data_IF_946780171898
#
_entry.id   IF_946780171898
#
_cell.length_a   1.000
_cell.length_b   1.000
_cell.length_c   1.000
_cell.angle_alpha   90.00
_cell.angle_beta   90.00
_cell.angle_gamma   90.00
#
_symmetry.space_group_name_H-M   'P 1'
#
loop_
_entity.id
_entity.type
_entity.pdbx_description
1 polymer ?
#
# COMPACT_ATOMS: atom_id res chain seq x y z
N UNK A 1 -2.35 -30.21 -13.97
CA UNK A 1 -3.89 -30.46 -13.13
C UNK A 1 -3.71 -28.74 -12.20
N UNK A 2 -2.71 -28.45 -11.39
CA UNK A 2 -3.00 -27.37 -9.98
C UNK A 2 -3.54 -25.79 -10.59
N UNK A 3 -2.81 -25.87 -11.75
CA UNK A 3 -2.65 -23.94 -12.36
C UNK A 3 -4.02 -24.26 -13.31
N UNK A 4 -4.39 -24.60 -13.46
CA UNK A 4 -5.58 -24.57 -14.70
C UNK A 4 -6.81 -24.08 -13.40
N UNK A 5 -7.20 -24.81 -12.17
CA UNK A 5 -7.80 -24.42 -11.06
C UNK A 5 -7.74 -22.80 -10.55
N UNK A 6 -6.60 -22.87 -10.84
CA UNK A 6 -6.17 -21.44 -10.02
C UNK A 6 -7.12 -20.09 -11.23
N UNK A 7 -6.38 -20.84 -12.56
CA UNK A 7 -6.63 -19.18 -13.62
C UNK A 7 -8.61 -19.80 -13.74
N UNK A 8 -9.03 -20.11 -13.47
CA UNK A 8 -10.63 -20.78 -13.27
C UNK A 8 -11.66 -19.67 -12.35
N UNK A 9 -10.81 -19.73 -11.36
CA UNK A 9 -11.36 -18.86 -10.31
C UNK A 9 -11.26 -17.62 -10.62
N UNK A 10 -10.66 -17.33 -11.70
CA UNK A 10 -9.85 -16.00 -11.71
C UNK A 10 -10.73 -15.00 -12.86
N UNK A 11 -11.91 -15.77 -13.47
CA UNK A 11 -12.30 -15.50 -14.89
C UNK A 11 -14.39 -14.79 -14.44
N UNK A 12 -13.95 -14.71 -13.12
CA UNK A 12 -15.50 -14.15 -12.40
C UNK A 12 -15.58 -12.75 -12.95
N UNK A 13 -16.49 -12.77 -14.11
CA UNK A 13 -16.44 -11.41 -14.38
C UNK A 13 -17.50 -10.44 -13.80
N UNK A 14 -16.79 -9.14 -13.59
CA UNK A 14 -17.25 -8.30 -12.91
C UNK A 14 -18.59 -7.79 -13.58
N UNK A 15 -19.90 -7.80 -13.12
CA UNK A 15 -21.22 -7.44 -13.62
C UNK A 15 -20.86 -5.86 -12.94
N UNK A 16 -20.78 -4.83 -13.20
CA UNK A 16 -20.90 -3.41 -13.12
C UNK A 16 -22.55 -3.59 -12.38
N UNK A 17 -22.71 -3.67 -11.32
CA UNK A 17 -23.43 -2.79 -10.28
C UNK A 17 -23.77 -2.24 -9.10
N UNK A 18 -23.56 -1.04 -9.38
CA UNK A 18 -23.54 -0.10 -7.87
C UNK A 18 -24.77 -0.14 -6.87
N UNK A 19 -23.32 -0.59 -5.66
CA UNK A 19 -24.38 0.34 -4.27
C UNK A 19 -23.26 0.64 -3.46
N UNK A 20 -23.49 2.01 -3.08
CA UNK A 20 -22.94 2.54 -2.36
C UNK A 20 -22.51 2.17 -0.85
N UNK A 21 -20.74 2.41 -0.25
CA UNK A 21 -20.37 2.32 0.50
C UNK A 21 -20.12 0.86 1.00
N UNK A 22 -21.03 -0.04 0.87
CA UNK A 22 -20.92 -1.28 1.75
C UNK A 22 -20.06 -2.22 0.74
N UNK A 23 -19.39 -2.31 -0.91
CA UNK A 23 -19.13 -2.56 -1.50
C UNK A 23 -17.69 -2.44 -1.53
N UNK A 24 -17.10 -1.48 -1.47
CA UNK A 24 -15.84 -1.23 -0.88
C UNK A 24 -15.35 -2.34 0.25
N UNK A 25 -16.04 -2.29 1.16
CA UNK A 25 -16.10 -2.55 2.50
C UNK A 25 -16.12 -4.55 2.28
N UNK A 26 -16.53 -5.02 1.09
CA UNK A 26 -16.87 -6.34 0.97
C UNK A 26 -15.77 -6.24 -0.21
N UNK A 27 -15.16 -6.19 -0.94
CA UNK A 27 -14.18 -6.05 -1.76
C UNK A 27 -12.48 -6.35 -1.14
N UNK A 28 -12.87 -5.28 -0.17
CA UNK A 28 -11.71 -5.45 1.49
C UNK A 28 -11.31 -7.12 2.18
N UNK A 29 -12.90 -7.27 2.47
CA UNK A 29 -12.89 -8.43 3.06
C UNK A 29 -12.55 -9.51 2.15
N UNK A 30 -13.35 -9.61 1.13
CA UNK A 30 -12.59 -10.70 -0.16
C UNK A 30 -11.29 -11.05 -0.56
N UNK A 31 -10.90 -9.78 -0.96
CA UNK A 31 -9.29 -9.41 -0.82
C UNK A 31 -8.65 -10.14 -0.23
N UNK A 32 -9.17 -10.15 1.67
CA UNK A 32 -8.25 -10.38 2.53
C UNK A 32 -8.39 -12.06 2.92
N UNK A 33 -9.87 -12.41 2.51
CA UNK A 33 -9.77 -13.59 2.41
C UNK A 33 -9.06 -14.50 1.74
N UNK A 34 -9.57 -13.85 0.35
CA UNK A 34 -8.90 -14.51 -1.04
C UNK A 34 -7.13 -15.04 -0.43
N UNK A 35 -6.44 -13.55 0.13
CA UNK A 35 -5.11 -13.36 0.52
C UNK A 35 -4.42 -14.31 1.87
N UNK A 36 -5.82 -14.73 2.55
CA UNK A 36 -5.65 -15.74 3.62
C UNK A 36 -5.19 -16.86 3.30
N UNK A 37 -6.48 -17.38 2.21
CA UNK A 37 -6.85 -18.11 1.56
C UNK A 37 -5.27 -18.92 0.66
N UNK A 38 -4.84 -17.95 0.11
CA UNK A 38 -3.39 -18.38 -0.55
C UNK A 38 -2.61 -18.28 0.35
N UNK A 39 -2.60 -17.89 1.64
CA UNK A 39 -1.58 -18.03 2.79
C UNK A 39 -1.71 -19.66 3.16
N UNK A 40 -3.28 -20.03 3.34
CA UNK A 40 -3.29 -20.82 3.81
C UNK A 40 -2.72 -22.29 3.30
N UNK A 41 -3.09 -22.33 1.49
CA UNK A 41 -2.82 -23.04 0.53
C UNK A 41 -1.38 -23.32 0.44
N UNK A 42 -0.33 -21.80 0.62
CA UNK A 42 0.69 -22.00 0.23
C UNK A 42 1.41 -22.65 1.71
N UNK A 43 0.80 -22.63 2.79
CA UNK A 43 1.71 -23.05 4.04
C UNK A 43 1.20 -24.41 4.06
N UNK A 44 0.13 -25.30 3.63
CA UNK A 44 -0.20 -26.25 3.07
C UNK A 44 0.64 -27.23 2.42
N UNK A 45 0.72 -26.33 0.68
CA UNK A 45 2.03 -27.07 0.26
C UNK A 45 3.26 -27.20 0.55
N UNK A 46 3.90 -26.58 1.62
CA UNK A 46 5.18 -26.62 1.91
C UNK A 46 5.46 -27.31 3.33
N UNK A 47 4.18 -27.83 3.34
CA UNK A 47 4.19 -28.92 4.91
C UNK A 47 3.98 -30.37 3.94
N UNK A 48 4.51 -30.98 3.80
CA UNK A 48 4.53 -32.19 3.24
C UNK A 48 3.41 -32.80 4.12
N UNK A 49 1.99 -34.03 4.00
CA UNK A 49 1.35 -34.24 4.93
C UNK A 49 1.44 -36.03 4.97
N UNK A 50 2.93 -35.99 4.68
CA UNK A 50 3.52 -37.24 4.79
C UNK A 50 4.20 -37.77 5.85
N UNK A 51 4.13 -37.35 7.25
CA UNK A 51 4.41 -37.62 8.73
C UNK A 51 3.46 -37.90 9.34
N UNK A 52 2.50 -37.79 8.71
CA UNK A 52 1.05 -38.31 9.86
C UNK A 52 0.42 -39.49 9.25
N UNK A 53 1.18 -41.07 9.09
CA UNK A 53 0.72 -41.72 8.74
C UNK A 53 1.25 -43.08 9.96
N UNK A 54 0.77 -43.28 10.50
CA UNK A 54 0.57 -44.40 11.57
C UNK A 54 2.77 -45.33 11.91
N UNK A 55 2.92 -44.83 13.23
CA UNK A 55 3.93 -45.87 13.71
C UNK A 55 3.63 -46.35 14.91
N UNK A 56 3.26 -47.87 14.96
CA UNK A 56 3.39 -48.65 16.41
C UNK A 56 4.31 -47.64 17.71
N UNK A 57 3.74 -47.12 18.85
CA UNK A 57 4.28 -47.56 19.72
C UNK A 57 5.41 -47.90 20.16
N UNK A 58 7.17 -47.37 19.79
CA UNK A 58 7.85 -48.21 20.51
C UNK A 58 8.75 -47.06 20.30
N UNK A 59 9.29 -46.49 21.35
CA UNK A 59 10.42 -45.32 21.34
C UNK A 59 9.94 -43.90 21.90
N UNK A 60 9.29 -43.91 23.10
CA UNK A 60 8.97 -42.45 23.80
C UNK A 60 10.09 -42.41 23.98
N UNK A 61 11.29 -42.61 24.60
CA UNK A 61 12.13 -42.03 24.93
C UNK A 61 13.45 -41.55 23.97
N UNK A 62 13.15 -41.67 23.01
CA UNK A 62 14.38 -41.46 21.53
C UNK A 62 13.86 -40.02 21.19
N UNK A 63 12.44 -40.28 20.99
CA UNK A 63 11.72 -39.06 20.54
C UNK A 63 11.48 -37.88 21.30
N UNK A 64 11.44 -38.08 22.37
CA UNK A 64 11.84 -36.96 23.24
C UNK A 64 12.90 -36.29 23.37
N UNK A 65 14.41 -36.73 23.15
CA UNK A 65 15.64 -36.45 23.09
C UNK A 65 15.72 -35.34 21.82
N UNK A 66 14.94 -35.84 20.41
CA UNK A 66 15.04 -35.99 19.34
C UNK A 66 14.04 -34.11 18.85
N UNK A 67 12.95 -34.40 19.69
CA UNK A 67 12.15 -32.80 19.94
C UNK A 67 13.13 -32.01 20.84
N UNK A 68 13.42 -32.56 21.94
CA UNK A 68 14.49 -31.35 23.11
C UNK A 68 15.72 -30.66 22.03
N UNK A 69 16.59 -32.07 20.97
CA UNK A 69 17.39 -31.18 20.40
C UNK A 69 17.22 -30.51 19.23
N UNK A 70 15.42 -30.96 18.50
CA UNK A 70 15.21 -30.04 17.92
C UNK A 70 15.09 -28.42 18.36
N UNK A 71 14.52 -28.39 19.29
CA UNK A 71 14.05 -27.27 19.98
C UNK A 71 15.33 -26.33 20.41
N UNK A 72 16.62 -27.25 21.08
CA UNK A 72 17.81 -26.33 21.23
C UNK A 72 18.07 -25.87 20.10
N UNK A 73 18.19 -26.63 19.06
CA UNK A 73 18.65 -26.27 17.81
C UNK A 73 17.83 -24.91 17.04
N UNK A 74 16.89 -24.55 17.00
CA UNK A 74 15.97 -24.03 17.21
C UNK A 74 16.24 -22.72 17.66
N UNK A 75 16.62 -23.01 19.35
CA UNK A 75 16.87 -21.64 19.66
C UNK A 75 18.25 -21.36 20.15
N UNK A 76 19.17 -22.09 19.36
CA UNK A 76 20.54 -21.46 19.22
C UNK A 76 20.86 -21.66 17.86
N UNK A 77 19.73 -21.20 16.73
CA UNK A 77 20.00 -20.78 15.49
C UNK A 77 18.80 -19.48 15.64
N UNK A 78 17.80 -19.17 16.46
CA UNK A 78 17.38 -18.19 16.38
C UNK A 78 18.42 -16.90 17.44
N UNK A 79 18.98 -17.36 18.19
CA UNK A 79 19.82 -16.86 19.17
C UNK A 79 21.34 -15.85 18.14
N UNK A 80 21.93 -16.95 17.39
CA UNK A 80 22.63 -16.19 16.38
C UNK A 80 21.77 -15.61 15.15
N UNK A 81 20.68 -15.77 15.02
CA UNK A 81 20.03 -14.91 13.96
C UNK A 81 20.23 -13.16 14.62
N UNK A 82 19.23 -13.08 15.64
CA UNK A 82 19.27 -12.22 16.18
C UNK A 82 20.78 -10.74 16.84
N UNK A 83 21.50 -12.06 17.15
CA UNK A 83 23.10 -11.47 17.65
C UNK A 83 23.53 -10.68 16.10
N UNK A 84 23.34 -10.71 14.56
CA UNK A 84 23.90 -10.19 13.87
C UNK A 84 23.01 -9.48 12.43
N UNK A 85 21.17 -9.29 12.75
CA UNK A 85 20.83 -8.27 12.29
C UNK A 85 20.30 -9.55 11.07
N UNK A 86 19.27 -8.57 10.37
CA UNK A 86 18.73 -9.12 9.32
C UNK A 86 18.04 -8.27 8.83
N UNK A 87 18.52 -8.18 6.70
CA UNK A 87 17.93 -6.99 5.70
C UNK A 87 16.75 -7.96 5.64
N UNK A 88 15.65 -7.57 4.87
CA UNK A 88 14.73 -8.07 3.86
C UNK A 88 14.33 -7.12 2.72
N UNK A 89 14.72 -7.48 1.70
CA UNK A 89 14.24 -6.92 0.20
C UNK A 89 13.23 -7.55 -0.13
N UNK A 90 12.15 -6.89 -0.32
CA UNK A 90 11.10 -7.45 -0.68
C UNK A 90 10.20 -6.49 -1.75
N UNK A 91 9.46 -7.16 -2.63
CA UNK A 91 8.40 -6.53 -3.16
C UNK A 91 6.97 -6.95 -3.12
N UNK A 92 5.88 -6.50 -3.04
CA UNK A 92 4.69 -6.39 -3.13
C UNK A 92 3.52 -6.22 -3.66
N UNK A 93 2.50 -6.45 -3.70
CA UNK A 93 0.92 -5.90 -4.45
C UNK A 93 -0.20 -6.27 -3.48
N UNK A 94 -0.88 -5.45 -3.99
CA UNK A 94 -2.29 -5.49 -2.53
C UNK A 94 -3.32 -4.80 -3.44
N UNK A 95 -4.22 -4.35 -2.64
CA UNK A 95 -5.63 -4.20 -2.62
C UNK A 95 -5.94 -2.92 -1.76
N UNK A 96 -6.95 -1.58 -2.02
CA UNK A 96 -6.88 -0.47 -1.45
C UNK A 96 -8.26 -0.35 -1.36
N UNK A 97 -8.58 0.10 -0.19
CA UNK A 97 -9.99 0.82 -0.07
C UNK A 97 -9.34 2.39 0.50
N UNK A 98 -9.75 3.35 -0.16
CA UNK A 98 -9.88 4.83 0.11
C UNK A 98 -11.04 5.78 0.90
N UNK A 99 -10.72 6.12 1.76
CA UNK A 99 -11.79 6.56 2.36
C UNK A 99 -12.81 8.09 1.68
N UNK A 100 -13.76 8.09 1.84
CA UNK A 100 -14.30 9.57 1.12
C UNK A 100 -13.34 10.69 1.61
N UNK A 101 -13.53 11.47 1.02
CA UNK A 101 -12.52 12.59 0.84
C UNK A 101 -13.09 14.33 0.39
N UNK A 102 -12.62 15.55 0.94
CA UNK A 102 -13.32 16.65 0.44
C UNK A 102 -11.96 17.01 -0.78
N UNK A 103 -12.44 17.71 -2.13
CA UNK A 103 -11.44 17.90 -2.58
C UNK A 103 -11.84 19.80 -2.96
N UNK A 104 -11.15 20.30 -2.84
CA UNK A 104 -11.40 21.57 -2.70
C UNK A 104 -10.39 22.04 -4.16
N UNK A 105 -10.77 23.45 -4.90
CA UNK A 105 -10.23 24.02 -5.83
C UNK A 105 -10.13 25.24 -5.69
N UNK A 106 -8.73 25.89 -5.51
CA UNK A 106 -8.95 27.73 -5.06
C UNK A 106 -7.98 28.66 -5.94
N UNK A 107 -8.23 29.33 -6.51
CA UNK A 107 -7.91 30.26 -7.49
C UNK A 107 -8.59 31.79 -7.01
N UNK A 108 -8.17 32.67 -7.46
CA UNK A 108 -8.81 33.66 -8.02
C UNK A 108 -10.08 34.04 -8.61
N UNK A 109 -11.47 34.28 -7.88
CA UNK A 109 -12.87 33.86 -8.35
C UNK A 109 -13.33 32.66 -8.59
N UNK A 110 -12.75 31.32 -7.86
CA UNK A 110 -12.84 30.33 -7.79
C UNK A 110 -12.68 29.18 -6.38
N UNK A 111 -13.87 29.08 -5.52
CA UNK A 111 -13.11 28.44 -4.76
C UNK A 111 -14.49 27.42 -4.12
N UNK A 112 -13.92 25.98 -4.86
CA UNK A 112 -14.90 24.98 -5.25
C UNK A 112 -14.49 23.81 -4.53
N UNK A 113 -15.70 23.33 -3.18
CA UNK A 113 -15.29 22.67 -2.45
C UNK A 113 -16.30 20.86 -3.17
N UNK A 114 -16.17 20.18 -3.63
CA UNK A 114 -16.28 18.76 -3.93
C UNK A 114 -16.39 18.14 -2.42
N UNK A 115 -17.32 17.32 -1.83
CA UNK A 115 -17.94 17.22 -0.60
C UNK A 115 -18.01 15.67 -0.62
N UNK A 116 -17.33 15.01 -0.08
CA UNK A 116 -17.36 13.30 0.48
C UNK A 116 -17.34 12.73 -1.00
N UNK A 117 -16.25 12.85 -1.91
CA UNK A 117 -15.75 12.06 -2.89
C UNK A 117 -15.60 10.63 -2.46
N UNK A 118 -16.28 9.92 -2.92
CA UNK A 118 -15.68 8.32 -3.02
C UNK A 118 -14.91 8.07 -4.21
N UNK A 119 -13.88 7.31 -3.41
CA UNK A 119 -12.52 7.40 -4.37
C UNK A 119 -12.32 5.43 -4.86
N UNK A 120 -12.41 5.09 -5.95
CA UNK A 120 -11.78 3.96 -7.00
C UNK A 120 -10.57 3.53 -6.43
N UNK A 121 -9.72 2.40 -5.95
CA UNK A 121 -8.72 1.78 -6.19
C UNK A 121 -8.07 1.18 -7.06
N UNK A 122 -9.23 0.62 -8.00
CA UNK A 122 -8.75 -0.04 -9.03
C UNK A 122 -7.41 -0.97 -8.65
N UNK A 123 -7.03 -1.59 -7.76
CA UNK A 123 -5.70 -2.19 -8.05
C UNK A 123 -5.21 -3.08 -9.10
N UNK A 124 -5.63 -3.71 -9.81
CA UNK A 124 -5.46 -4.33 -11.27
C UNK A 124 -5.45 -4.11 -12.25
N UNK A 125 -5.72 -3.03 -12.36
CA UNK A 125 -5.73 -2.04 -13.60
C UNK A 125 -4.18 -1.41 -13.99
N UNK A 126 -3.70 -1.20 -14.97
CA UNK A 126 -2.34 -0.65 -15.26
C UNK A 126 -2.31 0.92 -15.07
N UNK A 127 -0.96 1.40 -14.54
CA UNK A 127 -0.44 0.30 -13.95
C UNK A 127 -0.78 -0.01 -12.26
N UNK A 128 -0.45 -0.87 -11.84
CA UNK A 128 -1.12 -2.33 -11.16
C UNK A 128 -0.55 -1.60 -9.48
N UNK A 129 -1.15 -1.84 -8.69
CA UNK A 129 -0.46 -1.90 -7.37
C UNK A 129 1.11 -2.42 -6.74
N UNK A 130 1.73 -1.80 -6.75
CA UNK A 130 2.85 -2.08 -6.34
C UNK A 130 3.63 -1.34 -5.16
N UNK A 131 4.51 -2.11 -4.61
CA UNK A 131 5.76 -1.49 -3.31
C UNK A 131 6.66 -1.89 -3.27
N UNK A 132 7.80 -2.07 -3.04
CA UNK A 132 9.29 -2.51 -2.61
C UNK A 132 9.75 -1.96 -1.27
N UNK A 133 10.15 -2.88 -0.64
CA UNK A 133 10.87 -1.99 0.43
C UNK A 133 11.96 -2.73 1.04
N UNK A 134 12.60 -2.35 2.07
CA UNK A 134 14.03 -2.48 2.73
C UNK A 134 13.34 -2.38 4.03
N UNK A 135 13.46 -3.68 4.68
CA UNK A 135 13.74 -4.04 6.28
C UNK A 135 14.91 -4.11 6.86
N UNK A 136 15.20 -3.96 8.29
CA UNK A 136 16.47 -4.42 8.83
C UNK A 136 15.75 -4.19 10.44
N UNK A 137 15.90 -5.40 10.75
CA UNK A 137 16.01 -5.39 12.45
C UNK A 137 17.40 -5.63 13.07
N UNK A 138 17.67 -4.97 13.88
CA UNK A 138 18.79 -4.97 14.90
C UNK A 138 19.40 -6.10 15.39
N UNK A 139 20.14 -5.94 15.49
CA UNK A 139 21.03 -7.24 16.33
C UNK A 139 20.32 -7.22 17.50
N UNK A 140 20.02 -8.65 17.87
CA UNK A 140 19.84 -9.07 19.75
C UNK A 140 18.05 -8.23 20.00
N UNK A 141 17.57 -7.47 18.60
CA UNK A 141 16.46 -6.64 19.19
C UNK A 141 14.97 -7.34 18.35
N UNK A 142 14.36 -6.92 19.03
CA UNK A 142 12.81 -6.89 18.48
C UNK A 142 12.37 -5.83 17.95
N UNK A 143 13.30 -4.72 17.59
CA UNK A 143 12.87 -3.34 16.91
C UNK A 143 13.76 -3.49 15.43
N UNK A 144 13.18 -3.04 14.46
CA UNK A 144 13.90 -3.01 13.34
C UNK A 144 13.26 -1.46 12.33
N UNK A 145 14.16 -1.39 11.40
CA UNK A 145 13.94 -0.10 10.82
C UNK A 145 13.40 -0.88 8.87
N UNK A 146 12.38 0.29 8.93
CA UNK A 146 11.86 0.09 7.02
C UNK A 146 11.52 1.19 6.13
N UNK A 147 12.16 1.12 5.06
CA UNK A 147 11.80 1.84 3.99
C UNK A 147 10.83 1.34 3.10
N UNK A 148 9.50 2.01 2.82
CA UNK A 148 8.61 1.47 2.20
C UNK A 148 8.08 2.31 0.90
N UNK A 149 8.35 2.17 -0.94
CA UNK A 149 8.10 2.85 -1.17
C UNK A 149 6.77 2.16 -1.92
N UNK A 150 5.82 2.85 -1.80
CA UNK A 150 3.85 2.30 -2.18
C UNK A 150 3.33 2.97 -3.45
N UNK A 151 3.13 2.40 -4.50
CA UNK A 151 2.37 2.81 -5.48
C UNK A 151 1.21 2.13 -5.55
N UNK A 152 0.18 3.21 -5.51
CA UNK A 152 -1.13 2.65 -5.86
C UNK A 152 -2.01 4.22 -6.19
N UNK A 153 -3.53 4.02 -6.57
CA UNK A 153 -4.14 4.81 -7.54
C UNK A 153 -5.79 4.78 -6.90
N UNK A 154 -5.85 6.00 -7.07
CA UNK A 154 -7.34 6.45 -7.35
C UNK A 154 -7.67 7.49 -8.27
N UNK A 155 -9.18 6.56 -7.95
CA UNK A 155 -9.90 7.25 -9.42
C UNK A 155 -11.31 7.82 -8.87
N UNK A 156 -11.70 9.27 -9.03
CA UNK A 156 -13.08 10.33 -8.60
C UNK A 156 -14.09 9.05 -9.83
N UNK A 157 -15.29 8.73 -9.43
CA UNK A 157 -16.58 8.09 -10.16
C UNK A 157 -16.84 9.07 -10.74
N UNK A 158 -16.69 9.76 -11.97
CA UNK A 158 -17.24 10.57 -12.67
C UNK A 158 -19.08 10.91 -12.97
N UNK A 159 -19.28 9.66 -13.22
CA UNK A 159 -20.62 9.48 -13.55
C UNK A 159 -21.38 10.05 -12.53
N UNK A 160 -21.22 9.38 -11.30
CA UNK A 160 -21.71 9.89 -10.07
C UNK A 160 -22.15 11.14 -9.69
N UNK A 161 -23.25 11.56 -9.02
CA UNK A 161 -23.72 12.63 -8.02
C UNK A 161 -23.45 12.80 -7.14
N UNK A 162 -22.67 14.58 -6.63
CA UNK A 162 -21.70 14.84 -5.70
C UNK A 162 -22.65 16.06 -5.17
N UNK A 163 -22.13 16.23 -3.82
CA UNK A 163 -22.36 17.50 -3.32
C UNK A 163 -21.13 18.31 -3.84
N UNK A 164 -21.86 19.90 -4.13
CA UNK A 164 -20.56 20.93 -4.13
C UNK A 164 -21.03 21.99 -3.51
N UNK A 165 -20.22 23.15 -3.04
CA UNK A 165 -20.31 24.14 -2.07
C UNK A 165 -19.13 25.18 -3.06
N UNK A 166 -19.60 26.34 -2.85
CA UNK A 166 -18.41 27.30 -3.21
C UNK A 166 -18.91 28.30 -4.66
N UNK A 167 -18.22 28.44 -5.66
CA UNK A 167 -18.06 29.12 -6.84
C UNK A 167 -16.84 29.14 -7.55
N UNK A 168 -17.55 28.78 -9.20
CA UNK A 168 -16.59 28.96 -9.84
C UNK A 168 -16.83 30.05 -11.26
N UNK A 169 -15.32 30.84 -11.23
CA UNK A 169 -15.71 31.98 -11.98
C UNK A 169 -16.27 33.08 -11.47
N UNK A 170 -16.87 33.24 -10.45
CA UNK A 170 -17.50 34.44 -10.07
C UNK A 170 -19.08 33.86 -10.00
N UNK A 171 -19.27 32.37 -10.43
CA UNK A 171 -20.94 31.99 -10.40
C UNK A 171 -20.64 30.62 -9.35
N UNK A 172 -21.86 30.73 -8.48
CA UNK A 172 -22.48 29.55 -7.56
C UNK A 172 -22.51 28.63 -8.01
N UNK A 173 -22.17 27.35 -7.97
CA UNK A 173 -22.16 26.17 -8.64
C UNK A 173 -23.43 25.46 -7.87
N UNK A 174 -23.95 24.54 -8.85
CA UNK A 174 -25.57 23.81 -7.76
C UNK A 174 -24.93 22.82 -6.95
N UNK A 175 -26.23 22.86 -5.50
CA UNK A 175 -25.43 22.19 -4.57
C UNK A 175 -25.11 20.91 -5.27
N UNK A 176 -25.49 20.13 -6.09
CA UNK A 176 -25.93 19.12 -6.38
C UNK A 176 -25.83 18.63 -7.52
N UNK A 177 -24.73 18.07 -8.52
CA UNK A 177 -23.99 17.64 -9.77
C UNK A 177 -23.62 16.77 -10.16
N UNK A 178 -23.30 15.90 -11.39
CA UNK A 178 -22.13 15.21 -11.73
C UNK A 178 -20.81 15.77 -11.72
N UNK A 179 -20.23 14.46 -11.14
CA UNK A 179 -18.71 14.92 -10.67
C UNK A 179 -18.44 15.37 -12.17
N UNK A 180 -18.61 14.35 -13.14
CA UNK A 180 -18.25 14.85 -14.99
C UNK A 180 -18.29 16.13 -14.88
N UNK A 181 -20.06 16.60 -14.78
CA UNK A 181 -19.78 18.41 -15.00
C UNK A 181 -19.03 19.43 -15.02
N UNK A 182 -18.02 19.00 -13.58
CA UNK A 182 -17.72 20.26 -13.03
C UNK A 182 -16.22 19.78 -13.16
N UNK A 183 -15.93 18.19 -13.51
CA UNK A 183 -14.02 17.87 -13.58
C UNK A 183 -14.16 17.13 -15.16
N UNK A 184 -13.40 17.35 -15.46
CA UNK A 184 -13.09 16.35 -17.13
C UNK A 184 -12.27 15.59 -16.23
N UNK A 185 -11.08 15.40 -15.21
CA UNK A 185 -10.55 14.34 -14.71
C UNK A 185 -10.04 14.62 -13.70
N UNK A 186 -10.41 14.07 -12.35
CA UNK A 186 -10.05 14.11 -10.98
C UNK A 186 -9.66 12.60 -10.31
N UNK A 187 -8.13 12.36 -10.71
CA UNK A 187 -7.68 11.18 -10.76
C UNK A 187 -5.96 10.91 -10.01
N UNK A 188 -5.73 9.97 -9.44
CA UNK A 188 -3.97 10.25 -9.08
C UNK A 188 -3.66 8.58 -9.76
N UNK A 189 -3.70 8.55 -10.85
CA UNK A 189 -3.89 7.08 -11.82
C UNK A 189 -2.52 6.82 -12.40
N UNK A 190 -1.15 7.82 -12.38
CA UNK A 190 0.23 7.92 -12.67
C UNK A 190 0.88 7.59 -11.37
N UNK A 191 0.06 7.41 -10.32
CA UNK A 191 0.83 7.17 -9.00
C UNK A 191 0.65 8.04 -7.82
N UNK A 192 -0.11 7.53 -6.29
CA UNK A 192 -0.34 8.10 -5.27
C UNK A 192 0.77 7.28 -4.83
N UNK A 193 2.20 7.80 -5.14
CA UNK A 193 3.47 7.21 -4.70
C UNK A 193 3.20 7.98 -2.86
N UNK A 194 3.93 6.67 -2.07
CA UNK A 194 4.76 6.91 -0.84
C UNK A 194 5.79 7.07 -0.55
N UNK A 195 6.60 7.52 -0.34
CA UNK A 195 8.11 6.66 -0.08
C UNK A 195 8.15 6.95 1.59
N UNK A 196 8.08 6.21 3.04
CA UNK A 196 8.08 6.38 4.08
C UNK A 196 9.18 5.43 4.41
N UNK A 197 9.64 6.29 5.87
CA UNK A 197 10.54 5.25 6.72
C UNK A 197 9.76 5.05 8.10
N UNK A 198 9.42 3.70 8.41
CA UNK A 198 8.79 3.41 9.41
C UNK A 198 9.47 2.72 10.65
N UNK A 199 9.28 2.70 11.75
CA UNK A 199 10.02 1.80 12.88
C UNK A 199 8.99 0.56 13.02
N UNK A 200 10.03 -0.18 13.33
CA UNK A 200 9.26 -2.08 13.28
C UNK A 200 9.42 -2.14 14.56
N UNK A 201 8.68 -3.26 15.12
CA UNK A 201 8.66 -4.29 16.37
C UNK A 201 7.84 -5.71 16.38
N UNK A 202 8.92 -6.62 16.37
CA UNK A 202 8.18 -7.80 16.27
C UNK A 202 7.59 -8.36 17.74
N UNK A 203 6.70 -8.48 17.46
CA UNK A 203 5.64 -9.51 18.70
C UNK A 203 6.37 -10.59 19.17
N UNK A 204 6.17 -10.52 20.22
CA UNK A 204 6.56 -12.00 21.38
C UNK A 204 6.39 -13.29 21.25
N UNK A 205 5.08 -13.52 19.96
CA UNK A 205 4.71 -14.58 19.38
C UNK A 205 5.53 -14.89 18.12
N UNK A 206 6.56 -14.54 18.24
CA UNK A 206 7.83 -14.75 17.05
C UNK A 206 8.55 -16.13 17.19
N UNK A 207 8.17 -17.27 16.04
CA UNK A 207 9.16 -18.39 15.96
C UNK A 207 10.39 -17.73 14.62
N UNK A 208 11.08 -19.09 14.67
CA UNK A 208 11.96 -19.73 13.42
C UNK A 208 11.36 -19.06 12.09
N UNK A 209 10.22 -19.70 12.15
CA UNK A 209 9.42 -19.66 10.95
C UNK A 209 8.24 -18.69 10.58
N UNK A 210 7.60 -18.36 12.07
CA UNK A 210 6.81 -17.45 11.50
C UNK A 210 6.95 -15.82 12.62
N UNK A 211 6.95 -15.02 12.25
CA UNK A 211 6.86 -13.85 13.04
C UNK A 211 6.22 -12.42 12.80
N UNK A 212 5.28 -12.41 13.38
CA UNK A 212 4.24 -11.15 13.80
C UNK A 212 4.92 -10.07 13.87
N UNK A 213 4.35 -8.42 13.18
CA UNK A 213 5.58 -7.74 13.83
C UNK A 213 3.59 -6.47 13.21
N UNK A 214 4.37 -5.16 13.96
CA UNK A 214 3.63 -3.84 13.97
C UNK A 214 4.83 -3.02 13.37
N UNK A 215 4.33 -2.00 13.10
CA UNK A 215 5.16 -0.68 12.61
C UNK A 215 4.33 0.59 12.15
N UNK A 216 5.07 1.92 12.92
CA UNK A 216 4.29 2.94 11.99
C UNK A 216 5.56 3.86 11.55
N UNK A 217 5.30 5.02 10.95
CA UNK A 217 6.18 5.99 10.02
C UNK A 217 5.77 6.45 9.25
N UNK A 218 6.63 7.56 8.86
CA UNK A 218 6.33 8.75 8.36
C UNK A 218 7.04 8.97 7.25
N UNK A 219 6.28 9.91 6.42
CA UNK A 219 7.64 9.95 4.75
C UNK A 219 6.56 11.21 3.93
N UNK A 220 7.28 10.82 3.16
CA UNK A 220 6.67 11.85 2.24
C UNK A 220 5.40 11.84 0.91
N UNK A 221 4.80 12.12 0.03
CA UNK A 221 3.98 12.00 -0.61
C UNK A 221 4.34 12.39 -2.46
N UNK A 222 4.69 11.57 -3.16
CA UNK A 222 5.16 12.08 -4.58
C UNK A 222 4.15 11.66 -5.62
N UNK A 223 2.93 11.77 -5.53
CA UNK A 223 1.74 11.57 -6.36
C UNK A 223 2.45 12.26 -8.20
N UNK A 224 2.05 11.54 -8.82
CA UNK A 224 1.57 12.34 -10.22
C UNK A 224 0.03 12.22 -10.17
N UNK A 225 -0.65 13.34 -10.35
CA UNK A 225 -2.02 13.42 -10.44
C UNK A 225 -2.62 13.92 -11.60
N UNK A 226 -3.67 13.90 -11.99
CA UNK A 226 -4.26 14.39 -13.30
C UNK A 226 -5.55 14.96 -12.38
N UNK A 227 -5.47 16.37 -12.09
CA UNK A 227 -7.09 16.95 -11.74
C UNK A 227 -6.60 17.88 -13.04
N UNK A 228 -8.27 17.60 -13.35
CA UNK A 228 -8.77 19.14 -14.71
C UNK A 228 -10.27 19.15 -14.47
N UNK A 229 -10.60 20.85 -14.36
CA UNK A 229 -11.50 21.37 -14.67
C UNK A 229 -12.58 21.23 -15.71
N UNK A 230 -13.35 20.37 -16.36
CA UNK A 230 -14.12 20.67 -17.66
C UNK A 230 -14.36 21.97 -17.86
N UNK A 231 -14.19 21.92 -19.48
CA UNK A 231 -13.60 23.45 -20.26
C UNK A 231 -12.52 24.06 -20.05
N UNK A 232 -11.62 23.65 -19.27
CA UNK A 232 -10.39 24.38 -18.76
C UNK A 232 -8.87 23.54 -19.61
N UNK A 233 -7.83 24.15 -20.09
CA UNK A 233 -6.98 23.60 -20.34
C UNK A 233 -6.10 23.19 -19.41
N UNK A 234 -6.23 23.88 -18.08
CA UNK A 234 -4.87 24.22 -16.80
C UNK A 234 -5.40 22.59 -16.31
N UNK A 235 -4.40 21.70 -15.66
CA UNK A 235 -4.32 20.61 -15.63
C UNK A 235 -3.04 20.39 -14.31
N UNK A 236 -3.04 19.20 -13.80
CA UNK A 236 -2.06 18.78 -13.22
C UNK A 236 -1.24 17.07 -14.01
N UNK A 237 0.00 17.35 -14.31
CA UNK A 237 0.27 16.25 -14.85
C UNK A 237 2.09 16.30 -14.88
N UNK A 238 2.09 16.19 -13.63
CA UNK A 238 3.47 16.19 -13.16
C UNK A 238 3.58 15.04 -11.60
N UNK A 239 5.15 15.19 -11.25
CA UNK A 239 5.44 14.42 -10.21
C UNK A 239 5.33 16.01 -9.11
N UNK A 240 5.02 15.67 -8.28
CA UNK A 240 5.48 16.56 -7.48
C UNK A 240 5.66 15.99 -5.71
N UNK A 241 6.41 17.03 -4.70
CA UNK A 241 5.70 16.71 -3.17
C UNK A 241 4.80 17.60 -2.92
N UNK A 242 4.01 17.17 -2.05
CA UNK A 242 2.63 17.65 -2.05
C UNK A 242 2.37 17.44 0.01
N UNK A 243 3.66 17.35 0.53
CA UNK A 243 3.87 17.09 1.98
C UNK A 243 3.88 15.85 2.57
N UNK A 244 3.54 15.84 4.06
CA UNK A 244 3.91 14.07 4.51
C UNK A 244 3.21 13.04 4.46
N UNK A 245 3.49 12.15 4.27
CA UNK A 245 2.67 10.79 4.27
C UNK A 245 2.98 10.26 5.51
N UNK A 246 1.84 9.58 5.95
CA UNK A 246 1.82 8.45 7.29
C UNK A 246 1.42 7.10 6.97
N UNK A 247 1.97 5.87 8.21
CA UNK A 247 1.79 4.91 8.00
C UNK A 247 1.64 4.03 8.63
N UNK A 248 0.97 3.10 9.13
CA UNK A 248 0.73 2.09 10.30
C UNK A 248 0.44 0.67 9.56
N UNK A 249 1.35 -0.59 9.82
CA UNK A 249 1.54 -1.39 9.14
C UNK A 249 1.37 -2.63 10.77
N UNK A 250 0.42 -3.73 10.57
CA UNK A 250 0.33 -5.02 11.07
C UNK A 250 0.42 -6.11 10.35
N UNK A 251 0.81 -7.07 10.44
CA UNK A 251 1.93 -8.09 9.50
C UNK A 251 2.34 -9.48 9.71
N UNK A 252 2.63 -10.42 9.14
CA UNK A 252 2.41 -11.55 9.70
C UNK A 252 4.23 -11.72 8.21
N UNK A 253 5.37 -12.39 9.32
CA UNK A 253 6.39 -12.54 8.16
C UNK A 253 6.36 -14.32 8.16
N UNK A 254 6.27 -15.06 6.72
CA UNK A 254 7.02 -16.41 6.92
C UNK A 254 8.39 -16.33 6.19
N UNK A 255 9.22 -17.30 7.45
CA UNK A 255 10.36 -17.22 6.87
C UNK A 255 11.09 -18.51 6.24
N UNK A 256 11.59 -18.64 5.57
CA UNK A 256 12.29 -19.80 4.99
C UNK A 256 13.57 -19.53 4.58
N UNK A 257 14.61 -19.71 4.59
CA UNK A 257 16.22 -20.12 5.29
C UNK A 257 16.71 -18.36 4.62
N UNK A 258 16.29 -18.21 3.23
CA UNK A 258 16.78 -16.91 2.53
C UNK A 258 15.66 -15.58 2.30
N UNK A 259 14.59 -16.97 2.10
CA UNK A 259 12.71 -15.83 1.56
C UNK A 259 12.38 -15.92 2.71
N UNK A 260 11.12 -14.58 2.14
CA UNK A 260 10.21 -14.18 3.09
C UNK A 260 9.51 -13.96 2.46
N UNK A 261 8.11 -14.38 2.82
CA UNK A 261 6.94 -14.14 2.44
C UNK A 261 6.13 -13.45 3.62
N UNK A 262 5.26 -12.30 2.85
CA UNK A 262 4.49 -11.90 4.36
C UNK A 262 3.01 -11.34 3.73
N UNK A 263 2.02 -11.07 4.75
CA UNK A 263 0.96 -10.68 4.61
C UNK A 263 0.75 -9.83 5.42
N UNK A 264 0.15 -8.42 5.30
CA UNK A 264 0.21 -6.96 5.82
C UNK A 264 -1.03 -5.87 5.60
N UNK A 265 -1.61 -5.90 6.62
CA UNK A 265 -2.62 -4.95 6.85
C UNK A 265 -1.89 -3.59 6.94
N UNK A 266 -2.24 -2.41 6.21
CA UNK A 266 -1.75 -1.13 6.42
C UNK A 266 -2.35 0.50 6.08
N UNK A 267 -2.31 0.67 6.89
CA UNK A 267 -2.99 2.20 7.07
C UNK A 267 -2.20 2.97 6.49
N UNK A 268 -2.81 3.94 5.68
CA UNK A 268 -1.85 5.42 5.09
C UNK A 268 -3.04 6.09 5.05
N UNK A 269 -1.94 7.68 5.19
CA UNK A 269 -2.94 8.84 4.77
C UNK A 269 -1.81 9.83 4.79
N UNK A 270 -2.39 10.54 3.40
CA UNK A 270 -1.22 11.53 3.10
C UNK A 270 -1.94 13.06 2.69
N UNK A 271 -1.78 13.77 2.78
CA UNK A 271 -2.61 15.42 2.03
C UNK A 271 -1.56 16.04 1.02
N UNK A 272 -2.58 16.22 0.31
CA UNK A 272 -2.25 16.77 -1.55
C UNK A 272 -2.88 18.41 -1.56
N UNK A 273 -1.65 18.88 -2.44
CA UNK A 273 -2.11 20.24 -2.62
C UNK A 273 -1.38 20.39 -4.13
N UNK A 274 -1.77 20.09 -4.93
CA UNK A 274 -1.60 20.05 -6.19
C UNK A 274 -1.85 21.28 -6.89
N UNK A 275 -0.67 21.95 -8.26
CA UNK A 275 -0.57 22.98 -8.92
C UNK A 275 -1.53 22.52 -10.18
N UNK A 276 -2.92 23.55 -10.43
CA UNK A 276 -3.34 23.77 -12.05
C UNK A 276 -2.15 24.80 -12.58
N UNK A 277 -1.77 24.05 -14.13
CA UNK A 277 -1.07 24.97 -14.89
C UNK A 277 -1.16 23.67 -16.21
N UNK A 278 -0.03 24.30 -17.53
CA UNK A 278 -0.15 23.84 -18.65
C UNK A 278 0.96 23.21 -18.74
N UNK A 279 1.81 23.08 -17.65
CA UNK A 279 2.87 21.55 -18.03
C UNK A 279 2.28 20.69 -18.17
N UNK A 280 3.16 19.90 -19.03
CA UNK A 280 2.60 18.24 -18.90
C UNK A 280 4.45 17.71 -18.81
N UNK A 281 4.34 16.89 -18.04
CA UNK A 281 5.87 16.19 -18.13
C UNK A 281 5.40 14.89 -17.00
N UNK A 282 6.69 14.32 -17.16
CA UNK A 282 6.93 12.63 -16.53
C UNK A 282 7.89 12.49 -15.90
N UNK A 283 8.62 13.35 -15.46
CA UNK A 283 10.46 13.39 -15.31
C UNK A 283 10.23 14.04 -13.76
N UNK A 284 10.33 12.45 -12.88
CA UNK A 284 10.52 12.96 -11.46
C UNK A 284 11.42 13.94 -10.91
N UNK A 285 12.48 13.92 -11.70
CA UNK A 285 13.42 15.11 -11.27
C UNK A 285 13.40 16.60 -11.94
N UNK A 286 13.22 16.39 -13.30
CA UNK A 286 12.45 17.43 -13.46
C UNK A 286 11.43 18.36 -13.03
N UNK A 287 10.59 17.63 -12.41
CA UNK A 287 9.27 17.91 -11.76
C UNK A 287 9.95 18.25 -10.48
N UNK A 288 9.97 18.05 -9.61
CA UNK A 288 10.35 18.25 -8.56
C UNK A 288 11.91 19.72 -8.58
N UNK A 289 12.54 19.73 -9.67
CA UNK A 289 13.27 21.08 -9.59
C UNK A 289 12.63 22.01 -10.13
N UNK A 290 11.32 22.33 -10.80
CA UNK A 290 10.74 22.78 -11.26
C UNK A 290 9.49 23.55 -10.16
N UNK A 291 8.95 22.55 -9.18
CA UNK A 291 8.55 22.51 -8.10
C UNK A 291 9.20 23.42 -7.30
N UNK A 292 10.76 23.39 -7.03
CA UNK A 292 11.35 24.19 -5.93
C UNK A 292 11.75 25.70 -6.60
N UNK A 293 11.92 26.00 -7.55
CA UNK A 293 11.81 27.27 -8.37
C UNK A 293 10.69 28.01 -8.40
N UNK A 294 9.66 27.66 -8.67
CA UNK A 294 8.28 27.99 -8.29
C UNK A 294 7.93 27.97 -6.87
N UNK A 295 8.29 27.28 -5.94
CA UNK A 295 8.47 27.88 -4.86
C UNK A 295 9.10 28.95 -4.12
N UNK A 296 10.34 28.70 -4.84
CA UNK A 296 11.47 29.63 -3.92
C UNK A 296 10.99 31.48 -5.09
N UNK A 297 10.10 31.31 -6.07
CA UNK A 297 10.18 32.76 -6.43
C UNK A 297 8.94 33.27 -6.25
N UNK A 298 7.92 31.82 -5.56
CA UNK A 298 6.49 32.77 -4.60
C UNK A 298 5.33 32.71 -5.32
N UNK A 299 5.72 32.22 -6.89
CA UNK A 299 4.75 32.43 -7.82
C UNK A 299 3.69 31.41 -8.10
N UNK A 300 2.46 31.77 -7.66
CA UNK A 300 1.61 30.56 -7.79
C UNK A 300 0.92 30.27 -8.99
N UNK A 301 0.55 29.40 -8.93
CA UNK A 301 0.20 28.45 -10.36
C UNK A 301 -1.20 29.27 -11.00
N UNK A 302 -1.29 29.31 -12.61
CA UNK A 302 -1.96 29.95 -13.17
C UNK A 302 -3.48 29.47 -13.29
N UNK A 303 -3.47 28.33 -13.21
CA UNK A 303 -4.95 27.82 -12.34
C UNK A 303 -5.71 27.37 -11.41
N UNK A 304 -4.17 27.89 -10.29
CA UNK A 304 -4.80 27.48 -8.86
C UNK A 304 -4.37 26.00 -8.12
N UNK A 305 -4.99 25.84 -6.72
CA UNK A 305 -4.62 24.52 -5.97
C UNK A 305 -5.61 23.85 -5.97
N UNK A 306 -5.60 22.98 -6.21
CA UNK A 306 -6.42 21.37 -6.12
C UNK A 306 -5.74 20.95 -4.79
N UNK A 307 -6.50 20.79 -3.69
CA UNK A 307 -6.12 20.14 -2.73
C UNK A 307 -6.96 19.11 -2.07
N UNK A 308 -6.65 17.97 -1.59
CA UNK A 308 -7.80 16.87 -0.58
C UNK A 308 -7.10 16.25 0.08
N UNK A 309 -7.07 14.99 0.85
CA UNK A 309 -6.57 14.19 1.85
C UNK A 309 -6.95 12.38 1.66
N UNK A 310 -5.89 12.02 1.72
CA UNK A 310 -6.35 10.26 1.08
C UNK A 310 -5.90 9.74 2.52
N UNK A 311 -7.32 9.24 2.82
CA UNK A 311 -6.76 7.88 3.75
C UNK A 311 -6.99 6.74 3.35
N UNK A 312 -6.04 5.82 3.86
CA UNK A 312 -6.54 4.30 2.51
C UNK A 312 -6.59 2.93 3.94
N UNK A 313 -7.13 2.09 3.81
CA UNK A 313 -7.06 0.96 4.34
C UNK A 313 -6.40 0.00 2.95
N UNK A 314 -5.05 -0.74 3.46
CA UNK A 314 -4.71 -1.57 2.15
C UNK A 314 -3.91 -2.95 3.22
N UNK A 315 -4.73 -4.00 2.15
CA UNK A 315 -3.89 -5.21 2.47
C UNK A 315 -2.72 -5.74 1.10
N UNK A 316 -1.70 -6.26 1.49
CA UNK A 316 -0.88 -6.47 0.41
C UNK A 316 0.06 -7.68 0.97
N UNK A 317 0.22 -8.34 0.21
CA UNK A 317 1.14 -9.16 0.03
C UNK A 317 2.55 -9.56 -0.84
N UNK A 318 3.70 -10.41 -0.41
CA UNK A 318 4.55 -10.23 -0.73
C UNK A 318 5.59 -11.11 -0.42
N UNK A 319 6.89 -10.96 -1.67
CA UNK A 319 7.83 -11.96 -0.72
C UNK A 319 8.88 -10.78 -1.06
N UNK A 320 10.24 -11.51 -0.51
CA UNK A 320 11.51 -10.88 -0.18
C UNK A 320 12.88 -11.93 0.00
N UNK A 321 13.91 -11.11 -0.45
CA UNK A 321 15.53 -12.31 -0.29
C UNK A 321 15.53 -11.18 1.31
N UNK A 322 15.85 -12.51 1.82
CA UNK A 322 17.11 -12.33 3.51
C UNK A 322 18.26 -12.40 3.28
N UNK A 323 19.23 -11.45 3.67
CA UNK A 323 20.30 -11.48 4.02
C UNK A 323 20.55 -12.40 5.34
N UNK A 324 21.04 -13.22 5.53
CA UNK A 324 21.61 -13.91 7.58
C UNK A 324 22.64 -13.39 7.59
N UNK A 325 22.80 -13.28 8.61
CA UNK A 325 24.21 -12.60 9.56
C UNK A 325 25.11 -13.73 9.14
N UNK A 326 26.15 -13.08 8.71
CA UNK A 326 27.14 -14.10 8.49
C UNK A 326 28.05 -14.33 9.79
N UNK A 327 27.82 -15.54 10.51
CA UNK A 327 28.05 -16.26 11.46
C UNK A 327 29.83 -15.50 11.62
N UNK A 328 29.80 -14.98 12.74
CA UNK A 328 31.04 -14.59 12.79
C UNK A 328 31.97 -15.85 13.14
N UNK A 329 33.06 -16.12 12.12
CA UNK A 329 33.83 -17.31 12.52
C UNK A 329 33.87 -17.57 13.64
N UNK A 330 35.13 -18.47 14.64
CA UNK A 330 35.39 -18.60 15.46
C UNK A 330 36.29 -18.65 15.79
#
# INVERSE_FOLDING_TARGET
>A
MFAEAALAAWSFRWGSSQKSGSAGQIELISALAACLTVCILAVQSLCPAALWKDRPSRHVEHDDQRAAQFERRDAVANEVRYRGGEALTAFYGGAQYTYPSHVRIQRPGTDLTLHNLPWEGRPFDHPIYYGVRVAHWFPASSVGGMIDFTHSKVYSPLEEKARFSGSRNGRIIPREARIADVFHKLEFTHGHNMLTLNGLWRLPLSTAFFSPYVGAGLGVSLPHSEVQLRGEHARTYEYQYTGPAYQMVLGIEFRIPRLSYFVEYKWTSASYRVPLHYRETKSLFSDLAHQFLRWRSGKEPEGGWATTRLASHQVVSGMGYRTMPVAAGP
#
